data_IF_444915828185
#
_entry.id   IF_444915828185
#
_cell.length_a   1.000
_cell.length_b   1.000
_cell.length_c   1.000
_cell.angle_alpha   90.00
_cell.angle_beta   90.00
_cell.angle_gamma   90.00
#
_symmetry.space_group_name_H-M   'P 1'
#
loop_
_entity.id
_entity.type
_entity.pdbx_description
1 polymer ?
#
# COMPACT_ATOMS: atom_id res chain seq x y z
N UNK A 1 -13.82 -3.34 3.54
CA UNK A 1 -12.55 -3.37 2.94
C UNK A 1 -11.46 -2.67 2.72
N UNK A 2 -11.76 -1.72 1.87
CA UNK A 2 -10.86 -0.22 1.68
C UNK A 2 -11.17 0.08 3.12
N UNK A 3 -11.61 0.60 4.12
CA UNK A 3 -11.64 1.40 5.61
C UNK A 3 -10.69 0.51 6.64
N UNK A 4 -11.03 -0.86 6.21
CA UNK A 4 -9.72 -1.82 7.24
C UNK A 4 -8.16 -1.11 6.21
N UNK A 5 -8.14 -1.31 5.49
CA UNK A 5 -6.73 -1.19 4.69
C UNK A 5 -6.42 0.38 5.00
N UNK A 6 -7.28 1.27 5.00
CA UNK A 6 -6.75 2.81 5.42
C UNK A 6 -6.43 2.48 6.44
N UNK A 7 -7.44 1.96 7.62
CA UNK A 7 -7.09 1.91 9.12
C UNK A 7 -5.25 1.30 9.01
N UNK A 8 -5.22 -0.14 8.76
CA UNK A 8 -3.63 -0.31 8.31
C UNK A 8 -2.54 0.46 8.21
N UNK A 9 -3.02 1.06 6.74
CA UNK A 9 -2.14 1.98 6.55
C UNK A 9 -1.42 3.05 6.63
N UNK A 10 -2.19 3.91 7.77
CA UNK A 10 -2.53 5.19 9.03
C UNK A 10 -1.57 4.57 9.67
N UNK A 11 -1.59 3.75 10.52
CA UNK A 11 -0.59 3.60 11.65
C UNK A 11 0.49 2.87 11.05
N UNK A 12 0.87 2.26 9.67
CA UNK A 12 2.30 2.21 9.24
C UNK A 12 2.54 3.82 9.14
N UNK A 13 2.24 4.84 8.57
CA UNK A 13 2.36 5.72 8.30
C UNK A 13 2.30 6.93 9.69
N UNK A 14 2.20 6.44 10.69
CA UNK A 14 2.21 7.37 11.67
C UNK A 14 3.06 7.01 12.33
N UNK A 15 3.50 5.76 12.31
CA UNK A 15 4.76 5.46 12.82
C UNK A 15 6.18 5.48 11.91
N UNK A 16 6.00 6.11 10.93
CA UNK A 16 7.06 6.60 9.79
C UNK A 16 7.36 5.13 9.02
N UNK A 17 6.79 4.00 9.24
CA UNK A 17 6.91 3.02 7.87
C UNK A 17 7.04 3.20 6.61
N UNK A 18 5.75 4.41 6.27
CA UNK A 18 5.13 4.65 5.31
C UNK A 18 5.21 6.07 4.30
N UNK A 19 5.90 6.45 3.51
CA UNK A 19 5.36 8.08 2.93
C UNK A 19 3.76 8.10 3.11
N UNK A 20 3.67 9.75 2.58
CA UNK A 20 1.94 10.19 2.15
C UNK A 20 1.44 8.60 1.18
N UNK A 21 0.20 8.25 1.24
CA UNK A 21 -0.30 7.39 0.70
C UNK A 21 -2.00 7.84 0.08
N UNK A 22 -2.43 7.03 -0.31
CA UNK A 22 -3.48 6.78 -1.28
C UNK A 22 -4.19 5.25 -1.06
N UNK A 23 -5.78 5.44 -0.79
CA UNK A 23 -6.61 4.33 -0.58
C UNK A 23 -7.70 4.08 -1.68
N UNK A 24 -7.75 3.70 -2.63
CA UNK A 24 -8.94 3.88 -3.39
C UNK A 24 -9.39 2.32 -3.83
N UNK A 25 -10.62 2.27 -3.77
CA UNK A 25 -11.77 1.12 -3.93
C UNK A 25 -12.74 1.72 -5.54
N UNK A 26 -12.61 0.71 -6.15
CA UNK A 26 -13.58 0.43 -7.54
C UNK A 26 -15.32 0.16 -7.36
N UNK A 27 -16.10 0.60 -6.58
CA UNK A 27 -17.59 0.22 -6.62
C UNK A 27 -18.21 0.28 -7.19
N UNK A 28 -17.48 0.43 -8.99
CA UNK A 28 -18.38 -0.21 -9.98
C UNK A 28 -18.92 1.68 -10.25
N UNK A 29 -18.49 2.83 -10.09
CA UNK A 29 -18.58 3.85 -11.06
C UNK A 29 -17.73 4.35 -11.57
N UNK A 30 -16.44 3.68 -11.66
CA UNK A 30 -15.42 3.94 -12.79
C UNK A 30 -14.94 2.93 -13.47
N UNK A 31 -14.68 2.59 -14.65
CA UNK A 31 -13.75 2.09 -15.56
C UNK A 31 -12.91 1.33 -14.59
N UNK A 32 -12.23 -0.15 -15.13
CA UNK A 32 -11.26 -1.04 -14.42
C UNK A 32 -11.87 -1.88 -13.67
N UNK A 33 -10.73 -2.53 -13.07
CA UNK A 33 -11.47 -3.94 -12.32
C UNK A 33 -12.32 -3.42 -10.88
N UNK A 34 -13.12 -3.86 -10.68
CA UNK A 34 -14.46 -3.77 -9.45
C UNK A 34 -13.47 -4.90 -8.45
N UNK A 35 -14.18 -4.53 -7.21
CA UNK A 35 -13.82 -5.38 -6.09
C UNK A 35 -12.37 -5.51 -5.89
N UNK A 36 -11.34 -4.63 -6.22
CA UNK A 36 -10.10 -3.91 -6.04
C UNK A 36 -9.68 -2.83 -5.11
N UNK A 37 -9.18 -3.29 -4.10
CA UNK A 37 -8.80 -2.32 -3.43
C UNK A 37 -7.19 -1.76 -3.30
N UNK A 38 -6.76 -0.52 -3.68
CA UNK A 38 -5.59 0.33 -3.96
C UNK A 38 -5.34 0.61 -3.39
N UNK A 39 -3.38 0.30 -2.99
CA UNK A 39 -3.17 1.08 -1.79
C UNK A 39 -1.91 1.43 -2.62
N UNK A 40 -1.30 2.66 -3.30
CA UNK A 40 -0.56 3.27 -3.28
C UNK A 40 0.45 4.28 -2.61
N UNK A 41 1.68 4.59 -2.97
CA UNK A 41 2.20 5.27 -2.38
C UNK A 41 3.67 5.26 -3.13
N UNK A 42 4.27 6.42 -2.90
CA UNK A 42 5.51 7.14 -3.39
C UNK A 42 6.53 6.90 -2.48
N UNK A 43 8.08 6.14 -2.82
CA UNK A 43 8.86 6.42 -1.81
C UNK A 43 10.50 6.06 -2.65
N UNK A 44 11.19 7.14 -2.30
CA UNK A 44 12.15 7.58 -3.32
C UNK A 44 13.38 5.65 -2.76
N UNK A 45 13.06 5.10 -2.13
CA UNK A 45 13.45 3.50 -1.58
C UNK A 45 12.85 2.61 -0.93
N UNK A 46 12.70 1.57 -1.67
CA UNK A 46 11.77 0.29 -1.28
C UNK A 46 12.34 0.20 -0.04
N UNK A 47 11.82 -0.41 1.09
CA UNK A 47 12.74 -0.90 2.11
C UNK A 47 12.13 -2.27 2.47
N UNK A 48 12.55 -3.49 2.73
CA UNK A 48 12.05 -4.83 2.64
C UNK A 48 11.33 -4.68 3.72
N UNK A 49 10.07 -5.24 4.30
CA UNK A 49 9.87 -5.44 5.72
C UNK A 49 10.53 -6.48 6.43
N UNK A 50 11.54 -7.61 6.06
CA UNK A 50 12.06 -8.09 6.65
C UNK A 50 13.88 -8.04 6.86
N UNK A 51 14.18 -6.74 6.40
CA UNK A 51 15.15 -5.90 6.99
C UNK A 51 15.77 -6.15 8.18
N UNK A 52 17.00 -6.28 8.82
CA UNK A 52 17.21 -6.28 9.88
C UNK A 52 17.00 -4.99 10.81
N UNK A 53 17.14 -5.41 12.25
CA UNK A 53 16.51 -3.83 12.71
C UNK A 53 15.04 -3.42 12.53
N UNK A 54 14.02 -3.96 12.00
CA UNK A 54 12.91 -3.58 11.44
C UNK A 54 11.76 -3.82 12.48
N UNK A 55 11.39 -2.73 13.66
CA UNK A 55 10.33 -3.04 14.81
C UNK A 55 9.04 -3.16 13.77
N UNK A 56 8.58 -4.02 13.47
CA UNK A 56 7.01 -3.69 13.03
C UNK A 56 6.00 -3.51 13.92
N UNK A 57 5.14 -2.70 13.50
CA UNK A 57 3.72 -1.86 14.54
C UNK A 57 3.02 -3.35 14.31
N UNK A 58 3.02 -3.89 15.69
CA UNK A 58 1.92 -4.92 16.26
C UNK A 58 0.22 -4.32 15.96
N UNK A 59 0.10 -3.22 16.29
CA UNK A 59 -1.31 -2.56 16.01
C UNK A 59 -1.54 -2.87 14.49
N UNK A 60 -0.21 -2.59 13.60
CA UNK A 60 -1.00 -2.57 12.20
C UNK A 60 -1.23 -3.71 11.79
N UNK A 61 -0.18 -4.61 12.15
CA UNK A 61 -0.45 -6.09 12.16
C UNK A 61 -1.69 -7.19 12.08
N UNK A 62 -2.25 -6.43 13.29
CA UNK A 62 -3.30 -6.78 14.00
C UNK A 62 -4.24 -5.96 12.87
N UNK A 63 -4.30 -4.98 12.91
CA UNK A 63 -5.47 -4.43 11.44
C UNK A 63 -5.20 -4.70 10.10
N UNK A 64 -4.45 -6.03 9.68
CA UNK A 64 -4.11 -6.48 9.13
C UNK A 64 -5.03 -7.35 8.92
N UNK A 65 -4.60 -8.30 9.77
CA UNK A 65 -5.23 -9.79 9.89
C UNK A 65 -7.12 -9.59 9.71
N UNK A 66 -7.41 -8.42 10.19
CA UNK A 66 -9.26 -8.13 10.41
C UNK A 66 -9.49 -8.23 8.69
N UNK A 67 -8.95 -8.09 7.94
CA UNK A 67 -8.95 -8.22 6.16
C UNK A 67 -8.53 -8.83 5.68
N UNK A 68 -7.33 -9.98 6.21
CA UNK A 68 -6.76 -11.05 4.99
C UNK A 68 -7.55 -12.44 5.30
N UNK A 69 -8.65 -12.69 5.78
CA UNK A 69 -9.87 -13.27 5.36
C UNK A 69 -11.25 -13.43 4.03
N UNK A 70 -10.79 -11.77 3.37
CA UNK A 70 -11.09 -11.47 2.51
C UNK A 70 -10.66 -11.67 1.40
N UNK A 71 -9.02 -11.45 1.62
CA UNK A 71 -8.20 -11.84 0.34
C UNK A 71 -8.52 -12.70 -0.76
N UNK A 72 -8.98 -12.98 -2.07
CA UNK A 72 -8.70 -13.72 -2.69
C UNK A 72 -7.51 -13.97 -3.42
N UNK A 73 -7.04 -12.77 -3.49
CA UNK A 73 -5.35 -12.43 -4.43
C UNK A 73 -4.69 -10.85 -4.40
N UNK A 74 -3.84 -10.93 -4.40
CA UNK A 74 -2.78 -10.01 -4.22
C UNK A 74 -1.53 -9.67 -5.19
N UNK A 75 -1.25 -8.76 -5.55
CA UNK A 75 -0.41 -8.42 -6.47
C UNK A 75 0.17 -7.39 -6.16
N UNK A 76 2.10 -6.50 -6.78
CA UNK A 76 2.18 -5.40 -6.22
C UNK A 76 2.77 -5.20 -8.21
N UNK A 77 2.27 -3.84 -7.93
CA UNK A 77 3.11 -3.03 -9.59
C UNK A 77 4.36 -2.14 -8.60
N UNK A 78 4.90 -2.28 -9.20
CA UNK A 78 5.69 -0.92 -9.28
C UNK A 78 6.06 0.27 -10.46
N UNK A 79 5.34 1.13 -10.41
CA UNK A 79 5.65 2.14 -11.46
C UNK A 79 6.52 3.16 -10.99
N UNK A 80 7.56 3.25 -11.48
CA UNK A 80 8.77 3.97 -11.51
C UNK A 80 8.39 5.66 -12.24
N UNK A 81 8.91 6.67 -11.83
CA UNK A 81 8.71 7.89 -12.17
C UNK A 81 9.21 8.36 -13.21
N UNK A 82 8.88 8.91 -14.15
CA UNK A 82 9.36 9.53 -15.45
C UNK A 82 10.62 10.75 -14.74
N UNK A 83 11.91 10.49 -14.91
CA UNK A 83 12.53 11.43 -14.35
C UNK A 83 13.26 12.49 -15.59
N UNK A 84 13.71 13.39 -15.46
CA UNK A 84 14.16 14.65 -17.21
C UNK A 84 15.28 13.61 -17.39
N UNK A 85 15.84 12.46 -16.59
CA UNK A 85 17.38 11.67 -17.26
C UNK A 85 16.49 10.76 -18.58
N UNK A 86 15.20 10.29 -17.68
CA UNK A 86 14.52 9.03 -18.85
C UNK A 86 13.38 8.88 -19.68
N UNK A 87 13.54 10.41 -19.66
CA UNK A 87 13.34 11.18 -20.89
C UNK A 87 13.76 11.41 -22.40
N UNK A 88 15.07 11.28 -21.67
CA UNK A 88 16.00 12.03 -23.10
C UNK A 88 16.82 10.11 -23.61
N UNK A 89 16.54 8.96 -23.20
CA UNK A 89 16.69 8.02 -23.69
C UNK A 89 15.87 7.28 -24.46
#
# INVERSE_FOLDING_TARGET
>A
MATLVQKQVQIFHDEGHREAFRVAYNSGTCPGDKDVVVLEWETAAFQSPYRDGNEMPSEAMRAGAAFQPYIEGTYIEFMELLTPGKMQS
#
